data_IF_589346394379
#
_entry.id   IF_589346394379
#
_cell.length_a   1.000
_cell.length_b   1.000
_cell.length_c   1.000
_cell.angle_alpha   90.00
_cell.angle_beta   90.00
_cell.angle_gamma   90.00
#
_symmetry.space_group_name_H-M   'P 1'
#
loop_
_entity.id
_entity.type
_entity.pdbx_description
1 polymer ?
#
# COMPACT_ATOMS: atom_id res chain seq x y z
N UNK A 1 -6.76 -10.68 -2.91
CA UNK A 1 -8.22 -10.47 -3.53
C UNK A 1 -9.12 -11.62 -3.70
N UNK A 2 -9.73 -12.20 -3.13
CA UNK A 2 -10.54 -13.33 -3.49
C UNK A 2 -11.36 -13.02 -4.29
N UNK A 3 -11.10 -12.48 -5.73
CA UNK A 3 -12.29 -12.18 -6.89
C UNK A 3 -12.89 -13.10 -7.12
N UNK A 4 -14.79 -12.68 -7.46
CA UNK A 4 -15.73 -13.61 -7.58
C UNK A 4 -16.74 -14.34 -6.62
N UNK A 5 -16.35 -14.10 -5.10
CA UNK A 5 -17.09 -14.35 -3.89
C UNK A 5 -18.03 -13.27 -3.47
N UNK A 6 -18.98 -13.54 -3.20
CA UNK A 6 -19.86 -12.31 -2.86
C UNK A 6 -19.85 -12.09 -1.35
N UNK A 7 -19.74 -11.09 -1.03
CA UNK A 7 -19.77 -10.67 0.67
C UNK A 7 -20.36 -11.29 1.46
N UNK A 8 -21.40 -12.08 0.79
CA UNK A 8 -21.94 -13.31 2.04
C UNK A 8 -21.43 -14.49 2.51
N UNK A 9 -20.57 -14.73 1.29
CA UNK A 9 -19.74 -16.03 1.20
C UNK A 9 -18.61 -16.31 2.10
N UNK A 10 -17.75 -14.76 1.56
CA UNK A 10 -16.83 -14.51 2.58
C UNK A 10 -17.31 -14.98 3.92
N UNK A 11 -18.08 -14.15 4.52
CA UNK A 11 -18.90 -13.74 5.79
C UNK A 11 -19.16 -15.12 6.40
N UNK A 12 -20.12 -15.66 5.31
CA UNK A 12 -20.31 -17.79 5.80
C UNK A 12 -19.02 -18.30 6.04
N UNK A 13 -18.08 -17.68 5.61
CA UNK A 13 -16.58 -18.90 5.15
C UNK A 13 -15.95 -18.40 6.62
N UNK A 14 -15.71 -17.12 6.92
CA UNK A 14 -14.94 -17.03 8.23
C UNK A 14 -15.80 -17.47 8.99
N UNK A 15 -17.04 -17.45 9.30
CA UNK A 15 -17.96 -18.11 10.76
C UNK A 15 -17.96 -19.36 11.04
N UNK A 16 -17.59 -19.95 9.68
CA UNK A 16 -17.27 -21.88 10.05
C UNK A 16 -16.37 -21.55 10.51
N UNK A 17 -15.37 -21.10 10.35
CA UNK A 17 -13.36 -20.97 10.89
C UNK A 17 -13.30 -20.28 12.22
N UNK A 18 -14.21 -19.36 12.83
CA UNK A 18 -13.54 -18.41 13.41
C UNK A 18 -13.67 -18.45 14.55
N UNK A 19 -14.80 -19.85 15.11
CA UNK A 19 -14.82 -20.29 16.72
C UNK A 19 -13.25 -21.50 16.82
N UNK A 20 -12.64 -21.11 15.34
CA UNK A 20 -11.52 -22.42 16.21
C UNK A 20 -10.59 -20.88 16.29
N UNK A 21 -10.22 -20.25 15.85
CA UNK A 21 -9.10 -19.11 16.00
C UNK A 21 -9.08 -18.62 17.30
N UNK A 22 -7.80 -18.66 17.76
CA UNK A 22 -7.93 -18.13 19.23
C UNK A 22 -7.01 -16.59 18.70
N UNK A 23 -8.16 -15.52 20.03
CA UNK A 23 -9.27 -15.53 20.47
C UNK A 23 -10.43 -16.13 18.85
N UNK A 24 -11.62 -16.81 19.83
CA UNK A 24 -12.88 -17.27 19.18
C UNK A 24 -13.37 -16.05 18.12
N UNK A 25 -13.77 -15.99 17.45
CA UNK A 25 -14.33 -14.86 16.42
C UNK A 25 -13.58 -13.50 16.48
N UNK A 26 -11.91 -13.37 16.70
CA UNK A 26 -11.20 -11.97 16.61
C UNK A 26 -11.75 -11.48 15.50
N UNK A 27 -11.95 -10.17 16.36
CA UNK A 27 -12.33 -8.91 15.49
C UNK A 27 -10.74 -8.90 14.56
N UNK A 28 -9.70 -8.50 14.67
CA UNK A 28 -8.88 -8.11 14.19
C UNK A 28 -8.62 -8.98 12.52
N UNK A 29 -8.72 -10.78 12.96
CA UNK A 29 -8.22 -11.89 12.03
C UNK A 29 -9.59 -11.57 11.20
N UNK A 30 -10.77 -11.21 11.71
CA UNK A 30 -12.03 -10.48 10.16
C UNK A 30 -11.41 -9.50 9.71
N UNK A 31 -11.06 -8.42 10.16
CA UNK A 31 -10.51 -6.97 9.56
C UNK A 31 -9.73 -7.68 8.68
N UNK A 32 -8.38 -8.34 8.56
CA UNK A 32 -7.19 -8.91 7.59
C UNK A 32 -8.15 -9.71 6.21
N UNK A 33 -9.42 -10.35 6.66
CA UNK A 33 -10.00 -11.42 5.71
C UNK A 33 -10.54 -10.97 4.96
N UNK A 34 -11.15 -9.69 5.26
CA UNK A 34 -12.10 -8.43 4.38
C UNK A 34 -11.56 -7.51 3.60
N UNK A 35 -10.47 -7.35 4.22
CA UNK A 35 -9.42 -6.40 3.71
C UNK A 35 -10.17 -4.83 3.32
N UNK A 36 -11.32 -4.44 3.89
CA UNK A 36 -12.12 -3.34 4.00
C UNK A 36 -11.58 -2.46 5.18
N UNK A 37 -11.88 -0.76 4.79
CA UNK A 37 -11.69 0.24 5.54
C UNK A 37 -12.29 -0.37 6.94
N UNK A 38 -12.28 1.01 7.83
CA UNK A 38 -12.29 1.16 9.40
C UNK A 38 -14.14 0.75 9.45
N UNK A 39 -14.71 2.03 8.76
CA UNK A 39 -16.14 2.06 8.90
C UNK A 39 -16.78 0.94 8.49
N UNK A 40 -16.58 0.37 7.53
CA UNK A 40 -17.05 -0.61 6.54
C UNK A 40 -17.06 -2.12 7.21
N UNK A 41 -15.51 -2.15 7.76
CA UNK A 41 -15.27 -3.51 8.38
C UNK A 41 -16.07 -3.50 9.75
N UNK A 42 -16.03 -2.26 10.46
CA UNK A 42 -16.81 -2.22 11.89
C UNK A 42 -18.53 -2.74 12.00
N UNK A 43 -18.89 -2.57 10.62
CA UNK A 43 -20.19 -2.49 10.40
C UNK A 43 -20.70 -3.83 9.69
N UNK A 44 -19.87 -4.41 9.21
CA UNK A 44 -20.12 -5.93 8.51
C UNK A 44 -19.95 -6.38 9.81
N UNK A 45 -18.79 -6.48 10.82
CA UNK A 45 -18.53 -7.55 12.03
C UNK A 45 -19.46 -7.16 12.92
N UNK A 46 -20.19 -6.01 12.99
CA UNK A 46 -21.33 -6.75 13.93
C UNK A 46 -22.14 -6.37 13.58
N UNK A 47 -23.14 -6.53 12.87
CA UNK A 47 -24.07 -7.08 11.61
C UNK A 47 -24.03 -8.63 11.63
N UNK A 48 -22.76 -9.48 11.58
CA UNK A 48 -22.91 -10.47 11.32
C UNK A 48 -22.56 -11.48 12.89
N UNK A 49 -22.05 -10.66 13.91
CA UNK A 49 -21.79 -11.60 15.41
C UNK A 49 -23.47 -11.48 15.93
N UNK A 50 -23.94 -10.13 15.19
CA UNK A 50 -25.80 -10.00 16.40
C UNK A 50 -26.30 -10.53 15.91
N UNK A 51 -26.22 -10.77 14.41
CA UNK A 51 -27.09 -12.14 13.78
C UNK A 51 -26.62 -13.83 14.34
N UNK A 52 -25.32 -13.91 14.92
CA UNK A 52 -25.19 -15.15 14.60
C UNK A 52 -25.24 -15.55 16.43
N UNK A 53 -24.62 -14.85 17.31
CA UNK A 53 -25.03 -14.69 18.36
C UNK A 53 -26.85 -14.79 18.99
N UNK A 54 -27.67 -14.22 18.02
CA UNK A 54 -29.00 -14.21 18.32
C UNK A 54 -29.76 -15.69 18.11
N UNK A 55 -29.00 -16.09 16.25
CA UNK A 55 -29.25 -17.69 16.31
C UNK A 55 -28.61 -18.41 17.24
N UNK A 56 -27.62 -18.33 17.87
CA UNK A 56 -26.70 -19.37 18.46
C UNK A 56 -26.74 -18.82 20.14
N UNK A 57 -27.80 -18.85 21.26
CA UNK A 57 -27.44 -17.79 22.18
C UNK A 57 -26.35 -18.68 23.32
N UNK A 58 -26.55 -19.98 23.05
CA UNK A 58 -25.39 -20.78 23.51
C UNK A 58 -24.14 -20.46 23.49
N UNK A 59 -24.01 -20.05 22.56
CA UNK A 59 -22.24 -19.80 21.87
C UNK A 59 -21.42 -18.51 22.81
N UNK A 60 -21.05 -18.71 24.38
CA UNK A 60 -20.65 -18.07 25.01
C UNK A 60 -18.86 -17.28 24.26
N UNK A 61 -18.20 -18.45 23.50
CA UNK A 61 -17.30 -17.30 22.89
C UNK A 61 -18.12 -16.34 21.57
N UNK A 62 -18.73 -16.48 20.77
CA UNK A 62 -19.50 -15.37 19.88
C UNK A 62 -19.75 -14.41 21.06
N UNK A 63 -20.63 -14.64 21.77
CA UNK A 63 -21.22 -13.38 22.63
C UNK A 63 -19.88 -12.94 23.23
N UNK A 64 -19.02 -13.14 23.94
CA UNK A 64 -17.47 -12.83 24.71
C UNK A 64 -17.04 -11.92 23.44
N UNK A 65 -16.92 -12.59 22.43
CA UNK A 65 -16.02 -11.66 21.63
C UNK A 65 -17.08 -10.12 20.58
N UNK A 66 -18.33 -10.69 21.11
CA UNK A 66 -19.04 -9.05 20.12
C UNK A 66 -19.19 -8.36 21.93
N UNK A 67 -19.33 -8.88 22.91
CA UNK A 67 -19.10 -7.88 24.24
C UNK A 67 -17.23 -7.12 24.29
N UNK A 68 -16.41 -7.57 23.83
CA UNK A 68 -15.33 -7.33 23.54
C UNK A 68 -15.17 -5.92 22.42
N UNK A 69 -15.77 -6.75 21.20
CA UNK A 69 -15.61 -5.57 20.50
C UNK A 69 -16.36 -4.40 20.94
N UNK A 70 -17.61 -4.55 21.81
CA UNK A 70 -18.25 -3.14 22.12
C UNK A 70 -17.69 -2.34 22.62
N UNK A 71 -16.42 -3.05 23.37
CA UNK A 71 -15.32 -2.31 24.40
C UNK A 71 -14.17 -1.25 23.64
N UNK A 72 -14.59 -1.54 22.27
CA UNK A 72 -13.70 -0.56 21.12
C UNK A 72 -14.03 0.98 21.40
N UNK A 73 -15.10 1.32 22.00
CA UNK A 73 -15.21 2.59 22.61
C UNK A 73 -15.18 3.40 23.72
N UNK A 74 -14.71 2.49 24.32
CA UNK A 74 -14.67 2.67 26.03
C UNK A 74 -12.62 2.94 26.36
N UNK A 75 -12.11 4.41 26.02
CA UNK A 75 -10.72 4.64 26.20
C UNK A 75 -10.13 3.63 27.16
N UNK A 76 -10.16 3.07 27.88
CA UNK A 76 -9.12 2.54 28.82
C UNK A 76 -9.62 1.32 29.11
N UNK A 77 -9.97 0.52 27.84
CA UNK A 77 -10.01 -0.88 27.68
C UNK A 77 -9.00 -1.11 27.06
N UNK A 78 -7.95 -2.39 27.76
CA UNK A 78 -6.92 -3.18 26.61
C UNK A 78 -7.33 -3.58 25.17
N UNK A 79 -8.72 -3.58 25.28
CA UNK A 79 -9.16 -4.15 23.49
C UNK A 79 -9.44 -2.47 22.33
N UNK A 80 -9.66 -1.66 23.38
CA UNK A 80 -9.44 0.01 22.69
C UNK A 80 -8.41 0.41 22.21
N UNK A 81 -7.07 0.00 22.81
CA UNK A 81 -6.14 0.44 22.75
C UNK A 81 -5.39 -0.48 21.76
N UNK A 82 -5.67 -1.74 21.92
CA UNK A 82 -4.86 -3.09 20.27
C UNK A 82 -5.76 -2.20 19.37
N UNK A 83 -7.22 -2.21 19.31
CA UNK A 83 -8.00 -1.77 18.14
C UNK A 83 -7.91 -0.10 17.63
N UNK A 84 -7.48 0.70 18.17
CA UNK A 84 -6.55 1.65 17.65
C UNK A 84 -5.45 1.49 17.14
N UNK A 85 -4.41 0.61 17.55
CA UNK A 85 -3.08 0.32 17.42
C UNK A 85 -3.27 -0.15 15.98
N UNK A 86 -4.37 -1.36 15.50
CA UNK A 86 -4.27 -2.15 14.90
C UNK A 86 -4.74 -1.06 13.45
N UNK A 87 -5.38 -0.11 13.63
CA UNK A 87 -6.09 0.48 11.96
C UNK A 87 -5.16 1.59 12.11
N UNK A 88 -4.41 2.79 13.09
CA UNK A 88 -3.23 3.50 13.10
C UNK A 88 -2.17 2.65 11.80
N UNK A 89 -1.57 1.63 12.33
CA UNK A 89 -0.48 0.53 11.77
C UNK A 89 -1.13 0.34 10.07
N UNK A 90 -2.41 0.31 10.20
CA UNK A 90 -2.87 -0.58 8.75
C UNK A 90 -2.86 0.68 7.72
N UNK A 91 -3.50 2.21 8.75
CA UNK A 91 -3.53 3.07 7.54
C UNK A 91 -2.05 3.41 7.36
N UNK A 92 -1.15 3.41 8.39
CA UNK A 92 0.29 3.77 7.85
C UNK A 92 0.68 2.80 6.46
N UNK A 93 0.48 1.85 6.51
CA UNK A 93 1.13 0.78 5.52
C UNK A 93 0.19 0.67 4.32
N UNK A 94 -0.87 1.30 4.16
CA UNK A 94 -1.52 1.54 3.40
C UNK A 94 -1.31 2.91 2.40
N UNK A 95 -0.83 3.70 3.23
CA UNK A 95 0.06 4.98 2.68
C UNK A 95 1.20 4.94 1.83
N UNK A 96 2.31 4.01 2.76
CA UNK A 96 3.82 3.82 2.74
C UNK A 96 2.94 3.02 1.23
N UNK A 97 2.25 1.60 0.86
CA UNK A 97 2.23 1.43 -0.18
C UNK A 97 1.88 2.43 -1.40
N UNK A 98 0.90 3.45 -1.12
CA UNK A 98 0.60 4.29 -2.11
C UNK A 98 1.58 5.44 -2.56
N UNK A 99 2.28 5.76 -1.42
CA UNK A 99 3.86 6.37 -1.74
C UNK A 99 4.58 5.69 -2.60
N UNK A 100 5.19 4.48 -2.77
CA UNK A 100 5.77 3.25 -2.97
C UNK A 100 5.23 3.23 -4.41
N UNK A 101 3.86 2.95 -4.67
CA UNK A 101 3.30 2.89 -6.25
C UNK A 101 3.45 4.09 -6.97
N UNK A 102 2.97 5.48 -6.39
CA UNK A 102 3.62 6.52 -7.09
C UNK A 102 4.38 7.04 -7.21
N UNK A 103 5.33 6.49 -6.48
CA UNK A 103 7.20 6.82 -7.20
C UNK A 103 7.21 6.10 -8.16
N UNK A 104 7.21 4.52 -8.29
CA UNK A 104 7.30 3.89 -9.51
C UNK A 104 6.60 4.15 -10.52
N UNK A 105 5.43 4.42 -10.42
CA UNK A 105 4.58 5.28 -11.75
C UNK A 105 5.48 6.03 -12.38
N UNK A 106 5.91 7.21 -11.35
CA UNK A 106 6.60 8.49 -11.78
C UNK A 106 7.82 8.45 -12.59
N UNK A 107 8.85 7.67 -11.84
CA UNK A 107 10.07 6.57 -12.71
C UNK A 107 9.40 6.33 -14.10
N UNK A 108 8.05 5.40 -13.77
CA UNK A 108 8.33 4.62 -15.37
C UNK A 108 7.95 6.06 -16.44
N UNK A 109 6.81 6.69 -15.88
CA UNK A 109 6.70 8.00 -16.81
C UNK A 109 7.80 9.13 -17.69
N UNK A 110 9.04 8.98 -16.68
CA UNK A 110 10.46 9.66 -16.60
C UNK A 110 10.95 8.80 -17.95
N UNK A 111 10.89 7.63 -17.27
CA UNK A 111 11.89 6.98 -18.16
C UNK A 111 11.07 6.81 -19.29
N UNK A 112 9.67 6.62 -19.55
CA UNK A 112 9.42 6.67 -21.33
C UNK A 112 9.40 7.80 -22.02
N UNK A 113 9.32 9.02 -21.21
CA UNK A 113 9.36 10.39 -21.69
C UNK A 113 11.41 10.49 -22.29
N UNK A 114 12.06 10.22 -21.65
CA UNK A 114 13.25 9.67 -21.96
C UNK A 114 13.73 9.02 -22.91
N UNK A 115 13.26 7.84 -23.20
CA UNK A 115 13.51 7.14 -24.42
C UNK A 115 12.65 7.70 -25.49
N UNK A 116 11.53 8.22 -25.15
CA UNK A 116 10.64 9.18 -26.23
C UNK A 116 11.47 10.44 -27.09
N UNK A 117 12.34 10.43 -26.09
CA UNK A 117 12.91 12.05 -26.88
C UNK A 117 14.66 11.42 -27.31
N UNK A 118 15.15 10.48 -26.80
CA UNK A 118 16.54 9.78 -27.60
C UNK A 118 16.03 9.23 -28.92
N UNK A 119 14.91 8.80 -28.72
CA UNK A 119 14.26 8.22 -30.23
C UNK A 119 14.15 9.42 -30.80
N UNK A 120 13.12 10.81 -30.35
CA UNK A 120 13.15 11.46 -31.68
C UNK A 120 14.14 12.49 -31.71
N UNK A 121 15.69 12.44 -30.57
CA UNK A 121 16.83 12.81 -31.47
C UNK A 121 17.58 12.28 -32.44
N UNK A 122 17.59 10.33 -32.36
CA UNK A 122 18.18 9.82 -32.98
C UNK A 122 17.44 9.71 -34.29
N UNK A 123 16.10 10.04 -34.51
CA UNK A 123 14.97 10.19 -36.19
C UNK A 123 16.10 11.48 -36.61
N UNK A 124 16.14 12.34 -35.86
CA UNK A 124 16.67 13.91 -36.12
C UNK A 124 18.00 13.38 -36.69
N UNK A 125 18.65 12.79 -36.17
CA UNK A 125 20.34 12.61 -36.64
C UNK A 125 20.33 12.27 -37.70
N UNK A 126 19.59 10.96 -37.96
CA UNK A 126 19.50 10.29 -39.30
C UNK A 126 18.89 11.53 -40.16
N UNK A 127 17.57 12.19 -40.42
CA UNK A 127 17.53 12.84 -41.12
C UNK A 127 18.60 14.02 -41.82
N UNK A 128 19.15 14.26 -40.89
CA UNK A 128 20.49 15.39 -40.66
C UNK A 128 21.65 15.07 -41.69
N UNK A 129 21.90 13.66 -41.39
CA UNK A 129 22.90 13.08 -41.99
C UNK A 129 22.47 13.32 -43.39
N UNK A 130 23.53 13.74 -44.30
CA UNK A 130 23.28 13.92 -45.65
C UNK A 130 23.71 12.87 -46.61
N UNK A 131 22.74 12.65 -47.69
CA UNK A 131 23.08 11.66 -48.27
C UNK A 131 24.31 12.16 -49.28
N UNK A 132 25.09 11.78 -48.99
CA UNK A 132 26.75 12.47 -49.40
C UNK A 132 27.94 11.57 -48.92
N UNK A 133 28.17 10.68 -49.42
CA UNK A 133 29.06 9.67 -49.97
C UNK A 133 29.86 10.89 -50.75
N UNK A 134 30.45 11.99 -50.87
CA UNK A 134 31.88 12.03 -51.49
C UNK A 134 32.99 12.67 -50.00
N UNK A 135 34.36 12.15 -50.71
CA UNK A 135 35.31 12.16 -49.80
C UNK A 135 36.35 13.43 -49.03
N UNK A 136 36.58 12.84 -47.81
CA UNK A 136 38.00 13.52 -47.53
C UNK A 136 37.92 15.04 -47.09
N UNK A 137 37.84 14.99 -45.37
CA UNK A 137 38.95 16.14 -45.28
C UNK A 137 38.74 16.06 -43.44
N UNK A 138 39.76 16.39 -42.66
CA UNK A 138 39.88 16.02 -41.19
C UNK A 138 39.13 16.96 -40.09
N UNK A 139 38.51 16.53 -39.56
CA UNK A 139 38.28 16.90 -38.44
C UNK A 139 38.20 16.15 -36.79
N UNK A 140 38.78 16.14 -36.18
CA UNK A 140 38.88 15.51 -34.81
C UNK A 140 37.66 15.57 -33.98
N UNK A 141 36.66 14.80 -33.66
CA UNK A 141 35.97 15.84 -32.46
C UNK A 141 36.16 15.12 -31.43
N UNK A 142 36.83 16.41 -30.33
CA UNK A 142 36.67 16.78 -28.94
C UNK A 142 35.51 15.59 -28.21
N UNK A 143 36.07 14.44 -27.60
CA UNK A 143 34.62 13.58 -27.17
C UNK A 143 35.48 14.52 -25.76
N UNK A 144 34.36 15.42 -24.90
CA UNK A 144 34.43 15.82 -23.83
C UNK A 144 33.01 14.79 -23.40
N UNK A 145 33.72 14.21 -22.22
CA UNK A 145 33.28 12.65 -21.56
C UNK A 145 32.17 13.60 -20.82
N UNK A 146 31.06 13.63 -20.48
CA UNK A 146 30.35 13.89 -19.30
C UNK A 146 29.90 12.37 -18.93
N UNK A 147 30.71 12.07 -17.84
CA UNK A 147 30.73 10.88 -17.08
C UNK A 147 29.57 11.45 -16.25
N UNK A 148 28.21 10.91 -16.67
CA UNK A 148 27.07 11.34 -16.19
C UNK A 148 26.94 10.27 -15.30
N UNK A 149 27.13 9.21 -14.36
CA UNK A 149 26.99 8.53 -13.72
C UNK A 149 25.71 8.66 -12.81
N UNK A 150 24.78 8.23 -13.83
CA UNK A 150 23.42 7.87 -12.96
C UNK A 150 23.56 6.73 -12.23
N UNK A 151 23.79 6.95 -10.55
CA UNK A 151 24.06 6.04 -9.54
C UNK A 151 22.61 6.39 -8.92
N UNK A 152 22.08 5.81 -9.61
CA UNK A 152 20.38 5.29 -9.03
C UNK A 152 20.68 4.72 -7.42
N UNK A 153 20.02 5.80 -6.33
CA UNK A 153 20.24 5.77 -4.94
C UNK A 153 19.81 4.43 -4.36
N UNK A 154 20.35 3.62 -3.93
CA UNK A 154 20.47 2.45 -3.09
C UNK A 154 19.28 2.61 -2.43
N UNK A 155 18.80 1.04 -2.25
CA UNK A 155 17.21 1.02 -1.73
C UNK A 155 17.74 1.23 -0.11
N UNK A 156 18.44 1.32 0.55
CA UNK A 156 18.72 2.22 1.66
C UNK A 156 18.64 3.53 2.05
N UNK A 157 19.27 4.04 0.91
CA UNK A 157 19.53 6.02 0.79
C UNK A 157 17.78 6.16 0.67
N UNK A 158 16.89 5.30 0.38
CA UNK A 158 15.45 5.42 0.32
C UNK A 158 14.62 5.35 1.51
N UNK A 159 15.24 4.12 1.65
CA UNK A 159 14.51 4.03 3.08
C UNK A 159 14.79 4.93 4.49
N UNK A 160 16.05 5.71 3.97
CA UNK A 160 16.47 6.40 5.06
C UNK A 160 15.71 7.94 4.59
N UNK A 161 15.55 8.30 3.72
CA UNK A 161 15.06 9.57 3.23
C UNK A 161 13.32 9.29 3.65
N UNK A 162 12.85 7.82 3.00
CA UNK A 162 11.01 7.82 3.80
C UNK A 162 10.74 8.08 5.28
N UNK A 163 12.25 7.62 6.11
CA UNK A 163 12.02 7.68 7.47
C UNK A 163 12.33 8.75 8.70
N UNK A 164 13.39 9.78 7.35
CA UNK A 164 13.19 11.13 7.94
C UNK A 164 11.67 12.15 7.66
N UNK A 165 11.51 11.71 6.21
CA UNK A 165 10.17 12.07 6.00
C UNK A 165 8.99 12.34 7.00
N UNK A 166 8.60 11.00 7.66
CA UNK A 166 7.95 10.23 8.87
C UNK A 166 8.14 11.47 9.93
N UNK A 167 9.28 11.36 9.94
CA UNK A 167 9.42 11.93 11.53
C UNK A 167 9.15 13.15 11.71
N UNK A 168 9.57 13.93 10.25
CA UNK A 168 9.43 15.50 10.53
C UNK A 168 7.73 15.50 10.31
N UNK A 169 7.00 14.95 10.26
CA UNK A 169 5.14 16.00 10.32
C UNK A 169 5.06 15.39 11.31
N UNK A 170 5.68 14.63 12.71
CA UNK A 170 5.27 14.56 14.51
C UNK A 170 5.75 15.75 14.80
N UNK A 171 6.79 16.77 14.52
CA UNK A 171 6.94 17.99 14.91
C UNK A 171 6.06 19.28 14.11
N UNK A 172 5.73 18.91 13.39
CA UNK A 172 3.95 20.04 13.01
C UNK A 172 2.68 19.59 13.69
N UNK A 173 2.72 18.96 14.79
CA UNK A 173 1.30 18.63 15.31
C UNK A 173 1.53 18.95 16.76
N UNK A 174 2.70 19.46 17.10
CA UNK A 174 2.52 19.86 18.46
C UNK A 174 2.70 21.76 18.95
N UNK A 175 2.21 22.52 17.87
CA UNK A 175 2.27 23.91 18.28
C UNK A 175 0.96 24.46 17.81
#
# INVERSE_FOLDING_TARGET
MLKGISDNQVYDHWLRSAGSIEPAYDYFSFADLVNRDRATTNVSYLSIMNHFSKKHPSNEQAVSALNTFNKRKTSDSNFHKKYEDYWHERDEHTLIIRMRNRALSTTESVHSDACEQVERLSKKACQIAPSSVDSGSSVSPVLESAESVSTMPSETEIEYALKAIAETKYDLCDK
#
